data_IF_434672757216
#
_entry.id   IF_434672757216
#
_cell.length_a   1.000
_cell.length_b   1.000
_cell.length_c   1.000
_cell.angle_alpha   90.00
_cell.angle_beta   90.00
_cell.angle_gamma   90.00
#
_symmetry.space_group_name_H-M   'P 1'
#
loop_
_entity.id
_entity.type
_entity.pdbx_description
1 polymer ?
#
# COMPACT_ATOMS: atom_id res chain seq x y z
N UNK A 1 -14.86 4.84 -11.90
CA UNK A 1 -13.27 4.93 -11.84
C UNK A 1 -12.24 3.58 -12.44
N UNK A 2 -11.74 3.66 -12.76
CA UNK A 2 -10.89 2.33 -13.56
C UNK A 2 -9.79 1.92 -12.63
N UNK A 3 -9.58 1.28 -11.82
CA UNK A 3 -8.51 0.58 -10.80
C UNK A 3 -7.56 0.01 -11.14
N UNK A 4 -6.40 -0.23 -11.43
CA UNK A 4 -5.68 -1.48 -10.92
C UNK A 4 -4.98 -1.63 -9.41
N UNK A 5 -5.58 -2.76 -8.59
CA UNK A 5 -5.00 -2.98 -6.98
C UNK A 5 -3.75 -4.38 -7.19
N UNK A 6 -2.57 -3.94 -6.99
CA UNK A 6 -1.51 -4.84 -7.19
C UNK A 6 -2.08 -5.18 -5.30
N UNK A 7 -2.04 -6.83 -5.00
CA UNK A 7 -1.81 -7.06 -4.19
C UNK A 7 -3.33 -7.47 -3.06
N UNK A 8 -3.94 -6.98 -4.46
CA UNK A 8 -5.91 -7.19 -4.49
C UNK A 8 -5.96 -8.78 -3.87
N UNK A 9 -5.29 -9.70 -3.33
CA UNK A 9 -6.31 -11.07 -3.74
C UNK A 9 -5.88 -11.33 -1.80
N UNK A 10 -4.83 -10.09 -1.69
CA UNK A 10 -4.77 -10.57 0.17
C UNK A 10 -6.29 -10.30 1.06
N UNK A 11 -5.84 -10.36 2.12
CA UNK A 11 -7.09 -9.88 2.83
C UNK A 11 -7.12 -8.44 3.08
N UNK A 12 -6.91 -7.84 3.24
CA UNK A 12 -6.51 -6.37 3.18
C UNK A 12 -6.92 -6.06 1.56
N UNK A 13 -6.26 -6.41 0.32
CA UNK A 13 -6.58 -6.36 -0.68
C UNK A 13 -8.03 -6.06 -1.22
N UNK A 14 -8.12 -7.04 -1.18
CA UNK A 14 -9.37 -7.94 -1.51
C UNK A 14 -10.40 -7.08 -0.47
N UNK A 15 -10.57 -7.03 0.06
CA UNK A 15 -11.47 -5.95 1.04
C UNK A 15 -11.57 -4.84 0.72
N UNK A 16 -10.24 -4.28 0.02
CA UNK A 16 -10.16 -2.66 -0.43
C UNK A 16 -10.62 -2.96 -1.54
N UNK A 17 -10.48 -3.79 -2.60
CA UNK A 17 -10.82 -4.03 -4.03
C UNK A 17 -12.70 -4.13 -3.98
N UNK A 18 -13.46 -4.61 -2.98
CA UNK A 18 -14.73 -4.63 -3.22
C UNK A 18 -15.24 -3.72 -2.90
N UNK A 19 -14.93 -2.89 -1.65
CA UNK A 19 -15.30 -1.44 -1.47
C UNK A 19 -15.43 -0.12 -2.15
N UNK A 20 -14.08 -0.41 -3.46
CA UNK A 20 -14.24 0.56 -4.45
C UNK A 20 -14.96 -0.02 -5.56
N UNK A 21 -15.61 -1.45 -5.65
CA UNK A 21 -16.37 -1.80 -6.48
C UNK A 21 -17.86 -1.42 -5.88
N UNK A 22 -18.16 -1.91 -4.78
CA UNK A 22 -19.64 -0.77 -3.70
C UNK A 22 -19.42 0.74 -4.66
N UNK A 23 -18.65 1.43 -4.48
CA UNK A 23 -18.51 2.89 -5.38
C UNK A 23 -18.95 2.87 -7.03
N UNK A 24 -18.81 1.95 -7.55
CA UNK A 24 -19.11 1.88 -8.75
C UNK A 24 -18.03 1.94 -9.54
N UNK A 25 -16.34 1.90 -9.26
CA UNK A 25 -15.38 0.92 -10.11
C UNK A 25 -15.29 0.23 -10.32
N UNK A 26 -14.60 0.27 -11.47
CA UNK A 26 -13.85 -1.05 -12.05
C UNK A 26 -12.72 -1.65 -11.84
N UNK A 27 -12.84 -2.53 -11.04
CA UNK A 27 -10.99 -3.05 -10.40
C UNK A 27 -10.52 -4.53 -10.82
N UNK A 28 -9.46 -4.17 -11.46
CA UNK A 28 -8.67 -5.28 -11.76
C UNK A 28 -8.19 -5.61 -10.09
N UNK A 29 -8.04 -6.69 -9.35
CA UNK A 29 -7.16 -7.16 -8.24
C UNK A 29 -6.29 -8.02 -8.71
N UNK A 30 -5.15 -7.70 -8.49
CA UNK A 30 -4.11 -8.57 -9.17
C UNK A 30 -3.28 -8.90 -8.17
N UNK A 31 -2.97 -10.53 -7.32
CA UNK A 31 -1.90 -10.97 -6.42
C UNK A 31 -0.88 -11.66 -7.36
N UNK A 32 -0.44 -12.56 -6.19
CA UNK A 32 1.07 -13.29 -6.51
C UNK A 32 0.76 -14.39 -8.02
N UNK A 33 -0.34 -14.57 -8.47
CA UNK A 33 -0.09 -15.15 -9.71
C UNK A 33 -0.46 -14.86 -10.99
N UNK A 34 -0.68 -13.80 -10.70
CA UNK A 34 -0.68 -12.55 -12.00
C UNK A 34 0.37 -12.07 -11.96
N UNK A 35 1.51 -12.44 -11.82
CA UNK A 35 3.10 -12.45 -12.13
C UNK A 35 3.90 -11.78 -10.77
N UNK A 36 5.53 -11.91 -11.12
CA UNK A 36 6.39 -11.25 -10.27
C UNK A 36 6.42 -9.75 -10.89
N UNK A 37 6.16 -8.91 -10.19
CA UNK A 37 6.02 -7.34 -9.81
C UNK A 37 7.49 -6.90 -9.63
N UNK A 38 8.26 -7.94 -8.90
CA UNK A 38 9.66 -7.24 -9.10
C UNK A 38 10.44 -7.31 -10.00
N UNK A 39 9.85 -7.68 -11.20
CA UNK A 39 10.44 -7.73 -12.74
C UNK A 39 9.92 -7.13 -13.68
N UNK A 40 10.28 -5.97 -13.98
CA UNK A 40 9.73 -5.18 -14.91
C UNK A 40 8.99 -5.31 -16.31
N UNK A 41 9.18 -6.47 -16.61
CA UNK A 41 8.59 -7.06 -17.58
C UNK A 41 7.33 -7.77 -17.34
N UNK A 42 7.45 -8.24 -16.18
CA UNK A 42 6.07 -8.97 -15.77
C UNK A 42 4.89 -7.82 -15.43
N UNK A 43 5.61 -6.79 -14.38
CA UNK A 43 4.83 -5.78 -13.86
C UNK A 43 4.43 -4.92 -15.17
N UNK A 44 5.00 -4.47 -16.26
CA UNK A 44 4.58 -4.23 -18.10
C UNK A 44 3.38 -4.99 -18.13
N UNK A 45 3.21 -6.49 -18.15
CA UNK A 45 2.56 -7.18 -18.87
C UNK A 45 1.36 -7.24 -17.68
N UNK A 46 1.20 -7.09 -16.38
CA UNK A 46 0.29 -6.80 -15.68
C UNK A 46 -1.33 -5.58 -15.87
N UNK A 47 -0.16 -4.39 -16.14
CA UNK A 47 -0.57 -2.98 -16.79
C UNK A 47 -1.11 -3.14 -17.71
N UNK A 48 -0.87 -3.30 -18.47
CA UNK A 48 -1.41 -3.84 -20.09
C UNK A 48 -2.39 -4.42 -20.44
N UNK A 49 -2.67 -5.61 -19.39
CA UNK A 49 -3.62 -6.97 -19.41
C UNK A 49 -4.50 -5.21 -18.67
N UNK A 50 -4.49 -5.01 -17.61
CA UNK A 50 -5.46 -4.09 -16.82
C UNK A 50 -6.19 -2.84 -17.44
N UNK A 51 -5.00 -2.10 -18.08
CA UNK A 51 -5.53 -1.17 -19.20
C UNK A 51 -6.33 -1.85 -20.63
N UNK A 52 -6.34 -2.84 -20.99
CA UNK A 52 -7.20 -3.56 -21.96
C UNK A 52 -8.33 -4.01 -21.52
N UNK A 53 -8.65 -4.83 -20.62
CA UNK A 53 -9.48 -5.42 -20.00
C UNK A 53 -10.72 -4.03 -19.07
N UNK A 54 -9.80 -2.86 -18.34
CA UNK A 54 -11.15 -1.83 -17.98
C UNK A 54 -10.91 -1.11 -19.29
N UNK A 55 -10.36 -0.76 -20.04
CA UNK A 55 -10.41 0.43 -20.69
C UNK A 55 -9.56 1.62 -20.67
N UNK A 56 -8.85 1.29 -20.16
CA UNK A 56 -8.18 2.81 -19.63
C UNK A 56 -7.60 2.30 -18.14
N UNK A 57 -6.92 3.25 -17.69
CA UNK A 57 -6.59 3.39 -15.71
C UNK A 57 -6.62 4.70 -15.33
N UNK A 58 -7.18 5.10 -14.55
CA UNK A 58 -7.30 6.02 -13.66
C UNK A 58 -6.63 6.14 -11.95
N UNK A 59 -6.55 5.05 -11.60
CA UNK A 59 -6.31 4.52 -10.29
C UNK A 59 -5.34 3.27 -10.89
N UNK A 60 -3.82 3.87 -9.35
CA UNK A 60 -3.23 2.73 -9.43
C UNK A 60 -3.35 2.23 -8.23
N UNK A 61 -3.48 1.20 -7.06
CA UNK A 61 -2.57 1.03 -5.95
C UNK A 61 -1.93 -0.16 -5.59
N UNK A 62 -0.79 0.48 -5.34
CA UNK A 62 0.03 -0.57 -5.09
C UNK A 62 0.13 -1.20 -3.70
N UNK A 63 -0.38 -2.41 -3.42
CA UNK A 63 -0.75 -2.94 -2.22
C UNK A 63 0.24 -4.04 -2.16
N UNK A 64 1.03 -4.74 -3.10
CA UNK A 64 1.57 -5.90 -2.90
C UNK A 64 2.66 -5.89 -2.32
N UNK A 65 2.58 -6.82 -1.38
CA UNK A 65 4.27 -6.67 -0.16
C UNK A 65 4.20 -8.51 -0.16
N UNK A 66 5.59 -8.53 0.22
CA UNK A 66 5.88 -9.88 0.79
C UNK A 66 5.10 -9.95 2.15
N UNK A 67 4.79 -11.54 2.32
CA UNK A 67 4.68 -11.16 3.37
C UNK A 67 5.48 -11.82 4.46
N UNK A 68 5.36 -11.05 5.80
CA UNK A 68 6.36 -10.88 7.06
C UNK A 68 6.04 -11.82 8.22
N UNK A 69 7.15 -12.66 8.44
CA UNK A 69 7.31 -13.26 9.45
C UNK A 69 8.46 -13.03 10.44
N UNK A 70 7.96 -12.69 12.82
CA UNK A 70 8.72 -12.09 12.82
C UNK A 70 10.35 -13.02 13.12
N UNK A 71 11.43 -12.47 12.79
CA UNK A 71 12.46 -13.09 12.91
C UNK A 71 13.43 -12.50 13.82
N UNK A 72 14.40 -12.75 14.04
CA UNK A 72 15.39 -12.06 14.94
C UNK A 72 16.56 -12.18 14.07
N UNK A 73 16.95 -10.74 14.64
CA UNK A 73 17.89 -10.10 13.34
C UNK A 73 18.95 -10.78 13.14
N UNK A 74 19.66 -12.00 13.83
CA UNK A 74 20.78 -13.10 13.46
C UNK A 74 20.06 -13.86 12.61
N UNK A 75 18.73 -14.07 12.51
CA UNK A 75 18.31 -14.99 11.49
C UNK A 75 17.80 -14.49 10.12
N UNK A 76 17.99 -13.14 10.12
CA UNK A 76 17.31 -12.97 9.01
C UNK A 76 18.15 -13.13 7.45
N UNK A 77 18.01 -13.62 6.74
CA UNK A 77 18.50 -13.99 5.19
C UNK A 77 18.36 -13.15 4.54
N UNK A 78 19.14 -13.44 3.42
CA UNK A 78 19.26 -12.22 1.97
C UNK A 78 17.87 -12.26 1.19
N UNK A 79 17.35 -13.70 1.39
CA UNK A 79 15.82 -14.41 0.44
C UNK A 79 15.07 -13.26 1.08
N UNK A 80 15.02 -12.90 2.45
CA UNK A 80 13.76 -12.16 3.06
C UNK A 80 13.79 -11.00 2.73
N UNK A 81 15.23 -10.22 2.63
CA UNK A 81 15.66 -8.66 2.02
C UNK A 81 14.89 -8.75 0.94
N UNK A 82 15.16 -9.51 -0.11
CA UNK A 82 15.11 -9.61 -1.67
C UNK A 82 13.11 -9.82 -1.60
N UNK A 83 12.89 -10.69 -0.50
CA UNK A 83 11.38 -10.85 -0.93
C UNK A 83 10.74 -9.52 -0.41
N UNK A 84 11.01 -8.76 0.81
CA UNK A 84 10.63 -7.37 1.49
C UNK A 84 10.90 -6.18 0.35
N UNK A 85 12.20 -6.04 -0.34
CA UNK A 85 12.33 -5.38 -1.48
C UNK A 85 11.71 -5.42 -2.89
N UNK A 86 11.53 -6.79 -3.36
CA UNK A 86 10.91 -6.98 -4.97
C UNK A 86 9.44 -6.37 -4.90
N UNK A 87 8.64 -7.15 -3.88
CA UNK A 87 7.81 -6.96 -4.03
C UNK A 87 6.93 -5.29 -3.67
N UNK A 88 7.33 -4.70 -2.80
CA UNK A 88 6.93 -3.88 -2.08
C UNK A 88 7.97 -2.46 -2.94
N UNK A 89 9.00 -2.48 -2.94
CA UNK A 89 9.57 -1.02 -3.74
C UNK A 89 10.23 -1.91 -5.11
N UNK A 90 10.25 -2.77 -5.90
CA UNK A 90 10.45 -2.63 -7.38
C UNK A 90 9.36 -2.69 -7.95
N UNK A 91 8.35 -3.76 -7.35
CA UNK A 91 6.98 -4.14 -8.13
C UNK A 91 6.30 -2.53 -7.93
N UNK A 92 6.29 -2.13 -6.71
CA UNK A 92 5.51 -0.37 -6.51
C UNK A 92 6.02 0.55 -7.83
N UNK A 93 7.56 0.49 -7.82
CA UNK A 93 8.17 1.22 -8.87
C UNK A 93 7.97 0.90 -10.23
N UNK A 94 8.10 -0.60 -10.42
CA UNK A 94 8.05 -1.15 -11.88
C UNK A 94 6.16 -0.97 -12.50
N UNK A 95 5.40 -1.16 -11.72
CA UNK A 95 4.02 -0.99 -12.14
C UNK A 95 3.48 0.38 -11.99
N UNK A 96 3.85 1.16 -11.31
CA UNK A 96 3.94 3.42 -11.70
C UNK A 96 4.43 3.18 -12.75
N UNK A 97 5.52 3.13 -12.80
CA UNK A 97 6.19 3.09 -14.28
C UNK A 97 5.58 2.71 -15.77
N UNK A 98 5.44 1.68 -15.43
CA UNK A 98 4.60 1.08 -16.62
C UNK A 98 3.37 1.54 -16.90
N UNK A 99 2.46 2.11 -15.51
CA UNK A 99 1.07 2.59 -15.92
C UNK A 99 1.42 4.48 -15.76
N UNK A 100 2.41 4.78 -15.61
CA UNK A 100 2.48 6.22 -16.07
C UNK A 100 1.79 7.21 -17.34
N UNK A 101 2.11 6.36 -18.41
CA UNK A 101 1.66 6.97 -19.70
C UNK A 101 -0.10 6.80 -19.68
N UNK A 102 -0.62 5.36 -19.37
CA UNK A 102 -1.77 5.95 -19.28
C UNK A 102 -2.71 6.95 -18.13
N UNK A 103 -2.13 6.37 -17.07
CA UNK A 103 -2.37 7.93 -16.11
C UNK A 103 -2.33 9.31 -16.09
N UNK A 104 -1.14 9.95 -17.49
CA UNK A 104 -1.08 11.02 -17.51
C UNK A 104 -2.54 11.30 -18.63
N UNK A 105 -2.73 10.06 -19.31
CA UNK A 105 -4.00 10.64 -19.65
C UNK A 105 -5.30 10.25 -19.46
N UNK A 106 -5.71 10.28 -17.99
CA UNK A 106 -6.96 10.40 -17.13
C UNK A 106 -6.70 11.86 -15.93
N UNK A 107 -5.19 12.34 -16.08
CA UNK A 107 -4.66 12.66 -14.67
C UNK A 107 -5.19 12.56 -13.25
N UNK A 108 -4.49 11.12 -13.39
CA UNK A 108 -4.63 10.05 -12.58
C UNK A 108 -4.05 10.04 -11.25
N UNK A 109 -4.50 9.12 -10.87
CA UNK A 109 -3.34 8.46 -9.45
C UNK A 109 -2.99 7.41 -9.04
N UNK A 110 -2.05 7.69 -8.43
CA UNK A 110 -1.20 6.17 -7.67
C UNK A 110 -1.36 6.47 -6.05
N UNK A 111 -1.82 5.55 -5.69
CA UNK A 111 -1.62 5.38 -4.05
C UNK A 111 -1.14 4.01 -3.74
N UNK A 112 0.43 4.58 -3.11
CA UNK A 112 0.88 3.86 -2.22
C UNK A 112 0.16 2.90 -0.90
N UNK A 113 0.24 1.67 -0.56
CA UNK A 113 -0.55 1.20 0.59
C UNK A 113 1.43 1.08 1.66
N UNK A 114 1.42 1.97 2.25
CA UNK A 114 2.65 2.14 2.86
C UNK A 114 2.07 1.08 4.50
N UNK A 115 2.89 1.46 5.03
CA UNK A 115 2.59 0.75 6.81
C UNK A 115 3.24 1.68 7.44
N UNK A 116 2.23 1.78 8.45
CA UNK A 116 3.23 2.71 10.05
C UNK A 116 4.08 1.95 10.45
N UNK A 117 5.04 1.10 9.95
CA UNK A 117 5.95 0.25 9.99
C UNK A 117 7.41 1.22 9.16
N UNK A 118 6.81 2.22 8.49
CA UNK A 118 7.16 3.09 7.72
C UNK A 118 8.17 4.51 8.40
N UNK A 119 7.33 4.23 9.82
CA UNK A 119 7.67 5.65 10.67
C UNK A 119 7.72 4.76 12.11
N UNK A 120 7.35 3.57 12.39
CA UNK A 120 7.93 3.12 13.73
C UNK A 120 8.47 1.74 13.35
N UNK A 121 9.89 1.71 13.78
CA UNK A 121 10.94 0.56 13.88
C UNK A 121 10.16 -0.86 14.56
N UNK A 122 10.29 -1.78 13.75
CA UNK A 122 9.92 -3.19 14.59
C UNK A 122 10.89 -4.19 14.62
N UNK A 123 11.32 -4.15 15.66
CA UNK A 123 13.01 -4.95 15.61
C UNK A 123 12.32 -6.17 15.23
N UNK A 124 11.55 -7.43 14.85
CA UNK A 124 11.26 -8.59 14.24
C UNK A 124 11.08 -8.18 13.07
N UNK A 125 10.59 -7.36 12.42
CA UNK A 125 10.70 -6.88 11.39
C UNK A 125 11.51 -6.01 10.48
N UNK A 126 12.60 -5.79 10.31
CA UNK A 126 13.72 -5.68 10.24
C UNK A 126 13.36 -4.85 8.33
N UNK A 127 13.80 -6.03 7.45
CA UNK A 127 13.31 -5.53 5.99
C UNK A 127 12.23 -5.14 5.81
N UNK A 128 10.42 -5.59 6.69
CA UNK A 128 9.45 -5.05 6.02
C UNK A 128 9.68 -3.46 6.45
N UNK A 129 10.12 -3.33 7.32
CA UNK A 129 10.46 -1.46 7.74
C UNK A 129 10.69 -0.73 6.87
N UNK A 130 12.46 -1.48 6.37
CA UNK A 130 12.91 -0.71 5.63
C UNK A 130 12.53 -0.94 3.89
N UNK A 131 11.85 -2.01 4.08
CA UNK A 131 10.72 -1.67 2.30
C UNK A 131 9.63 -0.79 2.79
N UNK A 132 9.11 -0.66 3.46
CA UNK A 132 8.17 0.29 3.79
C UNK A 132 8.57 1.49 3.96
N UNK A 133 9.60 2.22 4.27
CA UNK A 133 10.34 3.07 4.27
C UNK A 133 10.97 3.84 3.28
N UNK A 134 11.67 2.89 2.22
CA UNK A 134 11.38 2.95 1.15
C UNK A 134 10.11 3.37 0.04
N UNK A 135 8.93 2.76 0.38
CA UNK A 135 7.34 3.09 -0.01
C UNK A 135 7.49 4.35 -0.23
N UNK A 136 7.28 4.37 1.41
CA UNK A 136 7.20 6.00 1.47
C UNK A 136 7.71 7.38 0.65
N UNK A 137 8.89 7.09 1.30
CA UNK A 137 9.86 7.69 0.01
C UNK A 137 9.85 7.84 -1.30
N UNK A 138 8.94 6.41 -2.17
CA UNK A 138 8.70 6.53 -3.53
C UNK A 138 7.39 7.07 -3.96
N UNK A 139 6.44 7.59 -2.68
CA UNK A 139 5.48 8.41 -2.79
C UNK A 139 5.96 9.59 -2.97
N UNK A 140 7.12 10.19 -2.76
CA UNK A 140 7.10 11.51 -2.63
C UNK A 140 8.17 12.16 -3.79
N UNK A 141 9.06 10.92 -4.02
CA UNK A 141 10.16 10.73 -5.83
C UNK A 141 9.12 10.75 -6.91
N UNK A 142 7.93 10.17 -7.02
CA UNK A 142 7.50 9.73 -8.01
C UNK A 142 6.27 11.01 -8.00
N UNK A 143 5.97 11.82 -7.00
CA UNK A 143 4.69 12.55 -6.55
C UNK A 143 5.44 13.72 -7.46
N UNK A 144 6.92 14.22 -7.34
CA UNK A 144 7.53 14.75 -7.59
C UNK A 144 8.34 14.69 -9.51
N UNK A 145 8.28 13.63 -9.54
CA UNK A 145 8.30 13.16 -11.07
C UNK A 145 7.35 12.58 -11.82
N UNK A 146 6.31 13.15 -11.65
CA UNK A 146 4.95 12.52 -12.50
C UNK A 146 3.96 13.66 -12.34
N UNK A 147 4.43 14.62 -11.79
CA UNK A 147 3.63 16.18 -11.61
C UNK A 147 4.17 16.70 -12.98
N UNK A 148 2.82 17.39 -13.84
CA UNK A 148 1.45 17.69 -12.68
C UNK A 148 0.12 16.76 -13.17
N UNK A 149 0.69 15.55 -14.20
CA UNK A 149 -0.63 15.00 -14.92
C UNK A 149 -0.74 14.15 -13.93
N UNK A 150 0.38 13.22 -13.35
CA UNK A 150 -0.33 12.32 -12.22
C UNK A 150 0.40 12.68 -10.64
N UNK A 151 -0.92 12.48 -9.77
CA UNK A 151 -0.67 12.40 -8.22
C UNK A 151 -0.24 11.20 -8.02
N UNK A 152 0.60 11.57 -6.52
CA UNK A 152 1.11 10.06 -6.02
C UNK A 152 1.06 10.54 -4.61
N UNK A 153 0.28 9.46 -3.98
CA UNK A 153 -0.02 9.62 -2.54
C UNK A 153 -0.16 8.43 -2.01
N UNK A 154 0.27 8.32 -0.56
CA UNK A 154 0.96 6.94 0.38
C UNK A 154 -0.87 7.12 1.08
N UNK A 155 -1.23 6.07 1.75
CA UNK A 155 -1.74 5.49 2.91
C UNK A 155 -1.14 4.50 3.91
N UNK A 156 -1.35 4.69 4.58
CA UNK A 156 -0.12 4.04 5.66
C UNK A 156 -1.65 3.45 6.71
N UNK A 157 -1.58 2.21 6.66
CA UNK A 157 -2.20 1.32 7.73
C UNK A 157 -1.54 1.03 8.96
N UNK A 158 -1.96 1.41 9.97
CA UNK A 158 -1.99 0.56 11.70
C UNK A 158 -2.13 -0.67 11.51
N UNK A 159 -3.24 -1.20 12.90
CA UNK A 159 -3.43 -2.33 12.81
C UNK A 159 -4.88 -2.16 12.38
N UNK A 160 -5.05 -2.95 11.54
CA UNK A 160 -6.57 -2.76 10.20
C UNK A 160 -6.27 -4.40 9.86
N UNK A 161 -7.66 -4.80 9.90
CA UNK A 161 -7.94 -6.31 9.83
C UNK A 161 -7.90 -7.22 10.53
N UNK A 162 -7.34 -7.40 11.22
CA UNK A 162 -5.97 -8.36 12.16
C UNK A 162 -7.06 -10.09 12.24
N UNK A 163 -6.33 -10.44 12.44
CA UNK A 163 -7.14 -11.58 13.06
C UNK A 163 -7.75 -11.48 14.45
N UNK A 164 -9.12 -12.34 14.89
CA UNK A 164 -9.64 -12.04 15.77
C UNK A 164 -8.86 -12.36 17.18
N UNK A 165 -8.00 -13.51 17.26
CA UNK A 165 -7.33 -13.85 18.25
C UNK A 165 -5.80 -12.49 18.66
N UNK A 166 -6.05 -11.73 18.08
CA UNK A 166 -5.46 -10.80 17.97
C UNK A 166 -5.82 -9.36 18.24
N UNK A 167 -7.20 -9.22 18.25
CA UNK A 167 -8.17 -8.22 18.35
C UNK A 167 -7.62 -7.10 19.32
N UNK A 168 -8.20 -7.80 20.68
CA UNK A 168 -8.37 -7.07 21.94
C UNK A 168 -6.30 -6.75 21.63
N UNK A 169 -5.28 -7.26 21.74
CA UNK A 169 -3.93 -6.89 22.00
C UNK A 169 -3.41 -5.97 21.06
N UNK A 170 -4.12 -5.95 19.91
CA UNK A 170 -3.89 -4.83 18.76
C UNK A 170 -5.00 -3.47 19.19
N UNK A 171 -5.71 -3.37 19.46
CA UNK A 171 -6.91 -2.56 20.01
C UNK A 171 -5.89 -1.71 21.11
N UNK A 172 -5.12 -2.45 21.81
CA UNK A 172 -4.89 -1.50 22.98
C UNK A 172 -3.37 -0.81 22.35
N UNK A 173 -3.17 -1.33 21.23
CA UNK A 173 -2.06 -0.71 20.77
C UNK A 173 -2.42 0.93 19.86
N UNK A 174 -3.43 0.98 19.81
CA UNK A 174 -4.57 2.49 19.23
C UNK A 174 -4.92 2.55 20.31
N UNK A 175 -4.93 4.61 19.98
CA UNK A 175 -5.54 5.48 21.26
C UNK A 175 -7.43 5.85 21.02
N UNK A 176 -8.00 5.17 19.56
CA UNK A 176 -9.17 4.97 19.36
C UNK A 176 -9.04 4.01 20.18
N UNK A 177 -8.70 2.95 21.09
CA UNK A 177 -9.28 1.55 21.83
C UNK A 177 -9.79 0.44 21.11
N UNK A 178 -9.98 0.18 19.67
CA UNK A 178 -10.20 -0.16 18.92
C UNK A 178 -9.42 -0.66 17.34
N UNK A 179 -9.26 -1.50 16.77
CA UNK A 179 -8.06 -2.03 15.47
C UNK A 179 -9.41 -1.29 14.22
N UNK A 180 -8.73 -0.84 12.90
CA UNK A 180 -9.51 -0.57 11.96
C UNK A 180 -10.05 -1.61 10.98
N UNK A 181 -10.43 -0.92 10.00
CA UNK A 181 -11.08 -2.09 9.51
C UNK A 181 -10.68 -2.04 7.73
N UNK A 182 -10.71 -2.77 6.62
CA UNK A 182 -10.28 -2.64 5.53
C UNK A 182 -10.95 -1.32 5.01
N UNK A 183 -12.55 -1.19 5.24
CA UNK A 183 -12.80 0.19 4.92
C UNK A 183 -12.44 1.68 5.28
N UNK A 184 -12.07 1.23 6.36
CA UNK A 184 -11.11 2.52 7.08
C UNK A 184 -10.41 2.68 6.05
N UNK A 185 -9.34 1.94 5.46
CA UNK A 185 -8.35 1.74 3.73
C UNK A 185 -8.41 2.47 3.36
N UNK A 186 -9.89 2.01 2.94
CA UNK A 186 -10.81 2.25 1.48
C UNK A 186 -11.12 3.76 1.35
N UNK A 187 -11.60 3.95 2.30
CA UNK A 187 -12.16 5.55 2.37
C UNK A 187 -11.04 6.14 1.81
N UNK A 188 -9.80 6.26 2.85
CA UNK A 188 -8.57 7.44 2.46
C UNK A 188 -8.45 6.94 1.19
N UNK A 189 -8.18 5.82 0.56
CA UNK A 189 -8.39 5.75 -1.18
C UNK A 189 -9.72 6.52 -1.61
N UNK A 190 -10.47 6.69 -1.43
CA UNK A 190 -11.64 7.25 -2.08
C UNK A 190 -11.72 8.96 -1.82
N UNK A 191 -10.95 9.06 -0.34
CA UNK A 191 -10.94 10.32 -0.29
C UNK A 191 -9.78 10.69 -1.43
N UNK A 192 -8.41 10.28 -1.64
CA UNK A 192 -7.47 10.46 -2.14
C UNK A 192 -7.67 10.54 -3.83
N UNK A 193 -8.83 9.81 -3.99
CA UNK A 193 -9.01 9.57 -5.55
C UNK A 193 -10.21 11.27 -5.77
N UNK A 194 -10.37 11.40 -5.07
CA UNK A 194 -11.59 12.99 -5.23
C UNK A 194 -10.61 14.36 -4.98
N UNK A 195 -9.37 13.99 -3.80
CA UNK A 195 -8.77 15.07 -3.47
C UNK A 195 -7.83 15.83 -4.48
N UNK A 196 -8.03 16.70 -5.39
CA UNK A 196 -7.49 17.27 -6.92
C UNK A 196 -5.82 18.07 -6.18
N UNK A 197 -6.01 18.30 -5.13
CA UNK A 197 -5.17 19.19 -5.12
C UNK A 197 -3.87 18.31 -3.42
N UNK A 198 -4.09 16.89 -3.75
CA UNK A 198 -3.53 16.53 -2.52
C UNK A 198 -2.22 15.64 -3.47
N UNK A 199 -1.17 15.58 -3.51
CA UNK A 199 -0.05 14.78 -3.56
C UNK A 199 1.32 14.93 -2.97
N UNK A 200 2.22 13.88 -2.72
CA UNK A 200 3.13 13.80 -1.92
C UNK A 200 3.20 13.62 -0.68
N UNK A 201 1.79 13.43 0.09
CA UNK A 201 1.41 13.70 1.09
C UNK A 201 0.78 11.91 1.38
N UNK A 202 0.81 11.15 2.68
CA UNK A 202 0.39 10.41 3.04
C UNK A 202 -0.44 10.27 4.13
N UNK A 203 -1.58 9.27 4.22
CA UNK A 203 -3.06 9.50 5.29
C UNK A 203 -2.61 8.21 6.02
N UNK A 204 -2.22 8.49 7.40
CA UNK A 204 -2.17 7.43 8.11
C UNK A 204 -3.82 6.88 8.73
N UNK A 205 -3.74 5.46 9.10
CA UNK A 205 -5.08 5.32 9.04
C UNK A 205 -4.82 4.31 10.33
N UNK A 206 -4.78 4.40 11.14
CA UNK A 206 -3.49 3.73 12.48
C UNK A 206 -4.60 3.97 13.55
N UNK A 207 -5.61 4.56 14.03
CA UNK A 207 -6.10 4.65 15.29
C UNK A 207 -5.44 5.29 16.36
N UNK A 208 -4.65 5.91 15.82
CA UNK A 208 -3.51 6.96 16.42
C UNK A 208 -2.50 6.28 17.24
N UNK A 209 -2.10 4.99 16.41
CA UNK A 209 -1.02 3.99 16.93
C UNK A 209 -0.10 4.81 17.29
N UNK A 210 0.65 5.92 16.15
CA UNK A 210 1.97 6.17 16.17
C UNK A 210 2.21 6.98 16.97
N UNK A 211 0.96 7.63 17.71
CA UNK A 211 1.05 9.20 19.07
C UNK A 211 1.40 8.09 20.16
N UNK A 212 1.20 7.40 20.47
CA UNK A 212 1.11 5.81 21.10
C UNK A 212 2.99 6.10 22.11
N UNK A 213 2.61 6.83 23.13
CA UNK A 213 4.26 6.93 23.82
C UNK A 213 4.34 5.06 24.17
N UNK A 214 5.15 4.05 24.23
CA UNK A 214 5.27 2.81 25.05
C UNK A 214 4.62 3.13 26.57
N UNK A 215 4.07 2.34 27.15
CA UNK A 215 3.02 2.50 28.55
C UNK A 215 4.89 2.48 29.03
N UNK A 216 5.07 3.59 30.02
CA UNK A 216 6.01 3.14 31.16
C UNK A 216 7.13 4.72 31.26
N UNK A 217 6.56 5.52 30.44
CA UNK A 217 7.23 6.85 30.71
C UNK A 217 6.25 8.41 31.69
N UNK A 218 5.51 8.03 32.07
CA UNK A 218 4.66 8.70 32.26
C UNK A 218 3.63 8.62 33.39
N UNK A 219 4.12 7.62 34.93
CA UNK A 219 3.43 7.20 35.98
C UNK A 219 4.39 8.56 37.33
#
# INVERSE_FOLDING_TARGET
MRALLTGGTGKLGAAVAERLRTEGWQVLAAGSRDGDLARADEARALVERAVDELGGLDVVVNGASAGFVPKRFEDVSEDDVDAALGATVKGSLFVTQAAAPHLRRSSGLVVMLEDVAAYQPWASFVPHCAAKAAQAMLTRALAKALAPEVRVCGVAPGPVAVEPEQEERRAAETILGRTGSAADVAEAVLYLAGANFVTGSTIVVDGGRLLQTTAGAHA
#
